data_IF_939807649968
#
_entry.id   IF_939807649968
#
_cell.length_a   1.000
_cell.length_b   1.000
_cell.length_c   1.000
_cell.angle_alpha   90.00
_cell.angle_beta   90.00
_cell.angle_gamma   90.00
#
_symmetry.space_group_name_H-M   'P 1'
#
loop_
_entity.id
_entity.type
_entity.pdbx_description
1 polymer ?
#
# COMPACT_ATOMS: atom_id res chain seq x y z
N UNK A 1 10.18 -0.26 23.96
CA UNK A 1 11.13 -0.35 22.55
C UNK A 1 10.45 -1.36 21.70
N UNK A 2 9.68 -1.00 21.06
CA UNK A 2 9.16 -2.45 20.42
C UNK A 2 10.05 -2.21 18.76
N UNK A 3 10.79 -3.04 18.58
CA UNK A 3 11.62 -2.99 17.13
C UNK A 3 10.69 -3.28 16.51
N UNK A 4 10.50 -2.38 15.74
CA UNK A 4 9.36 -2.31 14.18
C UNK A 4 10.05 -4.17 13.58
N UNK A 5 9.74 -4.95 13.13
CA UNK A 5 9.97 -6.14 12.44
C UNK A 5 10.45 -5.36 10.94
N UNK A 6 11.38 -5.88 10.98
CA UNK A 6 11.88 -5.45 9.61
C UNK A 6 11.38 -5.84 8.32
N UNK A 7 11.10 -7.47 8.23
CA UNK A 7 9.93 -7.55 7.57
C UNK A 7 8.58 -6.84 7.02
N UNK A 8 8.34 -6.40 7.94
CA UNK A 8 7.15 -5.25 7.64
C UNK A 8 7.55 -4.05 7.34
N UNK A 9 8.67 -3.46 7.42
CA UNK A 9 9.36 -2.58 6.59
C UNK A 9 9.71 -2.64 5.33
N UNK A 10 9.93 -3.56 4.68
CA UNK A 10 10.17 -4.15 3.57
C UNK A 10 8.60 -4.36 2.72
N UNK A 11 8.03 -4.90 3.45
CA UNK A 11 6.48 -5.40 2.94
C UNK A 11 6.32 -4.03 2.68
N UNK A 12 6.02 -2.85 3.55
CA UNK A 12 5.40 -1.45 3.27
C UNK A 12 5.64 -0.86 1.99
N UNK A 13 7.17 -0.50 1.89
CA UNK A 13 7.88 -0.36 0.87
C UNK A 13 8.02 -0.84 -0.30
N UNK A 14 8.40 -2.24 -0.41
CA UNK A 14 7.88 -2.85 -1.62
C UNK A 14 6.24 -2.60 -2.06
N UNK A 15 5.29 -2.41 -1.49
CA UNK A 15 4.05 -2.25 -1.63
C UNK A 15 4.00 -0.93 -2.23
N UNK A 16 4.35 0.06 -1.52
CA UNK A 16 4.36 0.97 -1.97
C UNK A 16 5.01 1.93 -3.38
N UNK A 17 6.39 1.62 -3.96
CA UNK A 17 7.21 1.47 -4.55
C UNK A 17 6.48 0.62 -6.09
N UNK A 18 5.91 -0.07 -5.65
CA UNK A 18 5.14 -1.43 -6.57
C UNK A 18 3.54 -0.11 -7.50
N UNK A 19 2.84 -0.30 -6.41
CA UNK A 19 1.82 0.69 -6.68
C UNK A 19 1.58 2.09 -7.14
N UNK A 20 2.94 3.11 -6.27
CA UNK A 20 2.65 4.09 -6.54
C UNK A 20 4.43 4.79 -7.58
N UNK A 21 5.32 3.64 -7.90
CA UNK A 21 6.40 3.92 -8.64
C UNK A 21 6.85 4.82 -7.76
N UNK A 22 7.30 5.20 -6.41
CA UNK A 22 7.97 5.82 -5.76
C UNK A 22 9.23 4.87 -5.70
N UNK A 23 10.32 6.06 -5.31
CA UNK A 23 11.54 5.69 -5.27
C UNK A 23 11.82 4.97 -4.07
N UNK A 24 12.48 3.66 -3.63
CA UNK A 24 13.05 3.63 -2.04
C UNK A 24 12.81 4.84 -1.28
N UNK A 25 14.11 5.65 -1.61
CA UNK A 25 14.45 6.60 -0.76
C UNK A 25 13.41 7.75 -0.14
N UNK A 26 12.29 7.86 -1.52
CA UNK A 26 11.36 8.80 -0.77
C UNK A 26 10.27 8.13 -0.01
N UNK A 27 10.15 6.58 0.16
CA UNK A 27 9.00 5.66 1.01
C UNK A 27 9.99 5.57 2.79
N UNK A 28 11.18 5.20 1.89
CA UNK A 28 11.87 5.48 3.42
C UNK A 28 12.17 6.63 4.31
N UNK A 29 11.80 7.78 3.97
CA UNK A 29 12.04 9.43 4.11
C UNK A 29 10.31 9.42 4.90
N UNK A 30 9.44 8.71 4.00
CA UNK A 30 8.37 9.13 5.25
C UNK A 30 8.20 8.23 6.27
N UNK A 31 7.93 8.98 7.20
CA UNK A 31 7.54 8.58 9.46
C UNK A 31 6.51 7.46 9.03
N UNK A 32 7.02 6.59 9.94
CA UNK A 32 6.50 5.14 10.11
C UNK A 32 4.86 5.36 10.12
N UNK A 33 3.95 6.27 10.64
CA UNK A 33 2.76 6.41 10.23
C UNK A 33 1.89 6.98 9.26
N UNK A 34 2.99 7.83 8.68
CA UNK A 34 2.28 8.19 7.20
C UNK A 34 2.17 7.24 6.16
N UNK A 35 3.31 5.96 6.40
CA UNK A 35 3.58 5.45 5.75
C UNK A 35 2.37 4.03 5.47
N UNK A 36 2.50 3.78 6.89
CA UNK A 36 0.92 2.59 6.94
C UNK A 36 0.05 3.45 6.28
N UNK A 37 -0.53 4.94 6.51
CA UNK A 37 -1.63 5.11 6.04
C UNK A 37 -1.66 5.23 4.78
N UNK A 38 -0.76 5.89 3.79
CA UNK A 38 -0.36 5.27 2.64
C UNK A 38 -0.58 3.78 2.15
N UNK A 39 -0.21 2.98 2.49
CA UNK A 39 -0.69 1.45 2.47
C UNK A 39 -2.13 1.49 2.66
N UNK A 40 -2.51 1.56 3.29
CA UNK A 40 -4.19 1.48 4.14
C UNK A 40 -4.97 1.89 2.50
N UNK A 41 -4.65 3.37 1.88
CA UNK A 41 -5.30 3.87 1.00
C UNK A 41 -5.29 3.45 -0.15
N UNK A 42 -3.95 3.47 -0.90
CA UNK A 42 -3.56 2.52 -1.50
C UNK A 42 -4.68 1.03 -1.80
N UNK A 43 -4.83 0.10 -0.72
CA UNK A 43 -4.98 -1.01 -0.43
C UNK A 43 -6.44 -0.84 -0.68
N UNK A 44 -7.32 0.13 -0.28
CA UNK A 44 -8.53 0.49 -0.10
C UNK A 44 -8.93 0.45 -1.57
N UNK A 45 -8.26 2.00 -2.50
CA UNK A 45 -8.40 2.53 -3.37
C UNK A 45 -8.56 1.09 -4.66
N UNK A 46 -7.05 -0.06 -4.26
CA UNK A 46 -7.14 -0.96 -5.50
C UNK A 46 -8.08 -2.12 -5.37
N UNK A 47 -8.62 -2.24 -3.72
CA UNK A 47 -9.80 -3.15 -3.72
C UNK A 47 -11.22 -2.65 -4.50
N UNK A 48 -11.64 -1.11 -4.30
CA UNK A 48 -12.27 -1.05 -5.03
C UNK A 48 -12.29 -0.90 -6.42
N UNK A 49 -11.28 -1.21 -7.23
CA UNK A 49 -11.06 -1.30 -8.66
C UNK A 49 -10.99 -2.41 -9.18
N UNK A 50 -10.79 -3.40 -8.19
CA UNK A 50 -10.80 -4.94 -8.46
C UNK A 50 -12.10 -5.57 -7.82
N UNK A 51 -13.08 -4.90 -7.37
CA UNK A 51 -14.64 -5.65 -6.80
C UNK A 51 -14.71 -5.70 -8.47
N UNK A 52 -15.43 -6.87 -8.68
CA UNK A 52 -16.13 -7.42 -9.84
C UNK A 52 -17.03 -6.47 -9.87
N UNK A 53 -17.86 -5.48 -11.31
CA UNK A 53 -18.65 -4.85 -11.72
C UNK A 53 -19.97 -5.65 -11.86
N UNK A 54 -20.09 -5.74 -10.88
CA UNK A 54 -21.60 -6.39 -10.34
C UNK A 54 -22.72 -6.70 -11.51
N UNK A 55 -22.73 -5.60 -11.98
CA UNK A 55 -22.88 -4.86 -13.28
C UNK A 55 -23.27 -5.95 -14.85
N UNK A 56 -22.15 -6.23 -14.66
CA UNK A 56 -21.82 -7.29 -16.07
C UNK A 56 -22.22 -8.95 -15.73
N UNK A 57 -23.11 -9.00 -14.56
CA UNK A 57 -23.37 -10.66 -14.12
C UNK A 57 -24.74 -10.77 -14.40
N UNK A 58 -25.48 -9.37 -15.19
CA UNK A 58 -27.44 -9.52 -15.06
C UNK A 58 -27.21 -9.30 -16.67
N UNK A 59 -26.51 -10.15 -17.77
CA UNK A 59 -27.27 -10.18 -18.92
C UNK A 59 -27.59 -11.62 -19.51
#
# INVERSE_FOLDING_TARGET
MTRYPSDRLHEEVAYLSYYLHWPYEQVMNLDHNERRRWVEEVARINRERSAPDETLTRA
#
